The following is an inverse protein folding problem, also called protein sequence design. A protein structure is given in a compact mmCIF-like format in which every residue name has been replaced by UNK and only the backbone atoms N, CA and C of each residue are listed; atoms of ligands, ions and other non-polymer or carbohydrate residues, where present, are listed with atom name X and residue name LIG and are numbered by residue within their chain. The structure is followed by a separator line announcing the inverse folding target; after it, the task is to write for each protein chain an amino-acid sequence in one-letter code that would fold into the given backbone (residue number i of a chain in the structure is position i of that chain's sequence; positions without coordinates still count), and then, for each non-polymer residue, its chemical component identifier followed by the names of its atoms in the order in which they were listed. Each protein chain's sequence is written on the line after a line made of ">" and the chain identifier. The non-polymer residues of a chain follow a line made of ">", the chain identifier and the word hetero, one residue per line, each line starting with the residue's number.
data_IF_821625451166
#
_entry.id   IF_821625451166
#
_cell.length_a   1.000
_cell.length_b   1.000
_cell.length_c   1.000
_cell.angle_alpha   90.00
_cell.angle_beta   90.00
_cell.angle_gamma   90.00
#
_symmetry.space_group_name_H-M   'P 1'
#
loop_
_entity.id
_entity.type
_entity.pdbx_description
1 polymer ?
#
# COMPACT_ATOMS: atom_id res chain seq x y z
N UNK A 1 -28.56 37.23 -5.74
CA UNK A 1 -27.99 36.98 -4.50
C UNK A 1 -28.37 35.74 -3.93
N UNK A 2 -29.28 36.49 -3.39
CA UNK A 2 -30.57 34.95 -2.83
C UNK A 2 -29.98 33.61 -3.51
N UNK A 3 -30.20 33.30 -5.16
CA UNK A 3 -30.03 32.36 -5.46
C UNK A 3 -28.39 31.71 -5.10
N UNK A 4 -27.46 32.46 -4.67
CA UNK A 4 -25.93 32.08 -4.66
C UNK A 4 -26.06 31.76 -3.21
N UNK A 5 -26.80 31.97 -2.49
CA UNK A 5 -26.51 31.78 -1.04
C UNK A 5 -27.55 30.54 -0.25
N UNK A 6 -28.60 30.38 -1.52
CA UNK A 6 -28.97 29.09 -1.49
C UNK A 6 -28.37 27.97 -1.76
N UNK A 7 -27.96 28.04 -2.93
CA UNK A 7 -26.83 27.03 -3.79
C UNK A 7 -25.45 27.21 -2.88
N UNK A 8 -24.78 27.68 -2.25
CA UNK A 8 -23.71 27.27 -1.13
C UNK A 8 -23.99 26.80 -0.34
N UNK A 9 -25.53 26.70 0.45
CA UNK A 9 -26.42 26.41 1.66
C UNK A 9 -26.35 24.94 1.50
N UNK A 10 -27.11 24.88 0.04
CA UNK A 10 -27.34 23.37 -0.57
C UNK A 10 -25.90 22.45 -0.14
N UNK A 11 -24.98 23.07 -1.46
CA UNK A 11 -23.45 22.44 -1.09
C UNK A 11 -22.90 22.28 0.62
N UNK A 12 -22.94 23.60 1.28
CA UNK A 12 -23.00 23.19 2.53
C UNK A 12 -23.38 22.06 3.54
N UNK A 13 -24.69 21.57 3.25
CA UNK A 13 -25.99 21.14 3.74
C UNK A 13 -25.22 19.42 3.08
N UNK A 14 -25.06 19.24 1.93
CA UNK A 14 -24.65 18.05 1.23
C UNK A 14 -23.39 17.40 1.44
N UNK A 15 -21.98 18.55 1.71
CA UNK A 15 -21.21 18.02 2.75
C UNK A 15 -20.97 17.62 3.64
N UNK A 16 -22.49 18.45 4.82
CA UNK A 16 -22.57 18.01 6.09
C UNK A 16 -22.95 16.40 6.22
N UNK A 17 -24.04 15.98 5.16
CA UNK A 17 -24.34 14.83 5.26
C UNK A 17 -23.63 14.07 4.71
N UNK A 18 -22.99 14.44 3.90
CA UNK A 18 -21.78 13.07 3.18
C UNK A 18 -20.40 13.18 4.75
N UNK A 19 -20.34 14.02 5.05
CA UNK A 19 -19.25 14.01 6.65
C UNK A 19 -19.78 13.14 7.58
N UNK A 20 -21.41 13.44 7.77
CA UNK A 20 -21.72 12.30 8.99
C UNK A 20 -22.32 11.39 8.39
N UNK A 21 -22.39 10.68 7.13
CA UNK A 21 -22.80 9.31 6.10
C UNK A 21 -21.11 8.65 6.64
N UNK A 22 -20.35 9.42 6.48
CA UNK A 22 -18.59 9.28 6.50
C UNK A 22 -17.95 8.71 7.81
N UNK A 23 -18.69 9.17 8.64
CA UNK A 23 -18.28 8.80 9.66
C UNK A 23 -18.80 7.17 10.46
N UNK A 24 -17.23 6.81 10.32
CA UNK A 24 -17.26 4.63 10.12
C UNK A 24 -17.81 4.81 11.39
N UNK A 25 -18.77 3.44 11.60
CA UNK A 25 -19.45 2.63 12.54
C UNK A 25 -18.81 2.69 13.56
N UNK A 26 -19.67 3.00 14.42
CA UNK A 26 -19.13 2.73 16.16
C UNK A 26 -19.16 1.83 16.59
N UNK A 27 -17.84 0.90 17.03
CA UNK A 27 -17.64 -0.01 17.38
C UNK A 27 -18.89 -0.61 18.21
N UNK A 28 -19.64 -1.65 17.85
CA UNK A 28 -20.49 -2.17 19.29
C UNK A 28 -19.51 -3.75 19.63
N UNK A 29 -19.23 -3.17 20.71
CA UNK A 29 -18.43 -3.54 21.84
C UNK A 29 -18.97 -5.33 21.74
N UNK A 30 -20.05 -5.96 20.72
CA UNK A 30 -20.40 -7.58 20.61
C UNK A 30 -19.23 -8.67 20.35
N UNK A 31 -18.40 -8.29 19.49
CA UNK A 31 -17.43 -9.26 19.42
C UNK A 31 -16.05 -8.80 19.78
N UNK A 32 -15.48 -9.73 20.05
CA UNK A 32 -13.61 -10.03 19.70
C UNK A 32 -13.25 -9.21 19.35
N UNK A 33 -13.28 -9.27 17.85
CA UNK A 33 -12.33 -8.17 17.03
C UNK A 33 -13.25 -7.11 16.85
N UNK A 34 -14.09 -6.35 17.37
CA UNK A 34 -14.76 -5.31 18.05
C UNK A 34 -13.61 -4.72 19.23
N UNK A 35 -13.07 -5.00 20.30
CA UNK A 35 -12.42 -5.10 21.14
C UNK A 35 -11.20 -4.66 21.23
N UNK A 36 -10.60 -5.41 20.07
CA UNK A 36 -8.93 -5.39 19.44
C UNK A 36 -9.22 -4.29 18.60
N UNK A 37 -10.12 -3.62 17.83
CA UNK A 37 -10.79 -2.62 17.05
C UNK A 37 -10.24 -1.48 17.56
N UNK A 38 -10.76 -1.15 18.81
CA UNK A 38 -10.84 0.22 19.63
C UNK A 38 -9.66 0.33 20.17
N UNK A 39 -8.24 -0.55 20.03
CA UNK A 39 -7.13 -0.27 20.16
C UNK A 39 -6.10 -0.39 18.90
N UNK A 40 -6.36 -0.60 18.06
CA UNK A 40 -5.97 -0.88 16.41
C UNK A 40 -6.47 -0.11 15.36
N UNK A 41 -7.32 0.68 15.88
CA UNK A 41 -8.01 1.94 14.62
C UNK A 41 -6.78 2.76 13.83
N UNK A 42 -6.10 3.43 14.70
CA UNK A 42 -4.87 4.49 14.49
C UNK A 42 -4.05 3.48 13.73
N UNK A 43 -3.65 2.35 13.61
CA UNK A 43 -2.94 1.31 12.69
C UNK A 43 -3.41 0.66 11.83
N UNK A 44 -4.29 0.70 11.46
CA UNK A 44 -5.27 -0.27 10.56
C UNK A 44 -5.05 0.30 8.79
N UNK A 45 -4.90 -0.85 7.79
CA UNK A 45 -4.15 0.11 6.64
C UNK A 45 -5.34 0.63 5.92
N UNK A 46 -4.77 1.93 5.97
CA UNK A 46 -4.94 3.28 5.01
C UNK A 46 -5.14 2.96 3.70
N UNK A 47 -6.94 2.65 3.29
CA UNK A 47 -6.91 2.34 2.09
C UNK A 47 -7.13 3.67 1.21
N UNK A 48 -7.80 4.33 1.47
CA UNK A 48 -7.64 5.72 1.04
C UNK A 48 -6.68 6.68 0.81
N UNK A 49 -5.18 6.66 1.40
CA UNK A 49 -4.25 7.38 1.06
C UNK A 49 -3.63 6.73 -0.01
N UNK A 50 -3.43 4.82 0.21
CA UNK A 50 -2.47 3.99 -0.81
C UNK A 50 -3.37 3.85 -1.90
N UNK A 51 -4.40 3.82 -2.09
CA UNK A 51 -5.65 4.20 -3.61
C UNK A 51 -4.65 5.62 -4.13
N UNK A 52 -4.86 6.60 -3.58
CA UNK A 52 -4.22 8.50 -4.23
C UNK A 52 -3.11 8.25 -4.54
N UNK A 53 -1.90 7.88 -3.61
CA UNK A 53 -0.79 6.99 -3.68
C UNK A 53 -0.20 6.97 -5.11
N UNK A 54 -1.04 5.22 -5.29
CA UNK A 54 -0.80 4.56 -6.10
C UNK A 54 -1.20 4.96 -7.75
N UNK A 55 -2.08 5.67 -7.54
CA UNK A 55 -2.77 6.68 -9.08
C UNK A 55 -1.75 7.82 -9.36
N UNK A 56 -1.11 8.73 -8.26
CA UNK A 56 -0.64 9.09 -8.48
C UNK A 56 0.64 8.68 -9.26
N UNK A 57 1.34 7.79 -8.56
CA UNK A 57 2.40 6.53 -8.76
C UNK A 57 2.29 6.32 -10.35
N UNK A 58 0.57 5.55 -10.84
CA UNK A 58 0.81 5.09 -12.21
C UNK A 58 0.47 6.34 -13.32
N UNK A 59 0.11 7.51 -12.77
CA UNK A 59 0.26 8.36 -13.92
C UNK A 59 1.63 9.34 -14.30
N UNK A 60 2.50 9.16 -13.24
CA UNK A 60 4.12 9.14 -13.00
C UNK A 60 4.64 8.12 -14.27
N UNK A 61 4.64 6.98 -13.89
CA UNK A 61 5.04 5.94 -14.35
C UNK A 61 4.30 5.67 -15.76
N UNK A 62 3.41 6.14 -16.54
CA UNK A 62 2.77 6.33 -17.84
C UNK A 62 3.81 7.00 -18.20
N UNK A 63 4.03 8.53 -17.40
CA UNK A 63 4.26 9.90 -18.47
C UNK A 63 5.97 9.51 -18.54
N UNK A 64 6.78 8.95 -17.49
CA UNK A 64 7.77 8.87 -18.20
C UNK A 64 8.15 7.64 -19.11
N UNK A 65 7.51 6.48 -19.70
CA UNK A 65 7.09 5.56 -20.32
C UNK A 65 8.45 4.39 -19.09
N UNK A 66 7.86 4.32 -18.22
CA UNK A 66 9.22 3.53 -16.98
C UNK A 66 9.25 2.26 -17.32
N UNK A 67 8.20 1.13 -18.27
CA UNK A 67 9.27 -0.06 -18.78
C UNK A 67 9.77 0.28 -19.97
N UNK A 68 10.46 1.08 -20.45
CA UNK A 68 11.34 1.18 -21.80
C UNK A 68 12.65 2.00 -21.23
N UNK A 69 12.57 2.30 -20.08
CA UNK A 69 13.65 3.25 -19.65
C UNK A 69 14.91 2.47 -19.56
N UNK A 70 15.01 1.24 -19.47
CA UNK A 70 15.81 0.36 -18.90
C UNK A 70 15.93 -0.94 -19.68
N UNK A 71 17.15 -1.07 -20.46
CA UNK A 71 17.26 -2.67 -20.78
C UNK A 71 16.88 -3.92 -20.80
N UNK A 72 16.42 -4.56 -21.08
CA UNK A 72 15.88 -6.18 -20.11
C UNK A 72 16.84 -6.70 -19.22
N UNK A 73 18.37 -6.60 -19.20
CA UNK A 73 19.09 -7.54 -18.07
C UNK A 73 18.82 -6.13 -17.14
N UNK A 74 18.80 -5.12 -16.86
CA UNK A 74 18.49 -4.20 -15.87
C UNK A 74 17.29 -4.52 -15.01
N UNK A 75 16.58 -4.40 -15.91
CA UNK A 75 15.02 -4.66 -15.55
C UNK A 75 14.87 -5.84 -14.90
N UNK A 76 15.43 -6.97 -15.49
CA UNK A 76 15.58 -8.30 -14.56
C UNK A 76 16.09 -8.13 -12.84
N UNK A 77 17.30 -7.68 -13.18
CA UNK A 77 17.84 -7.27 -12.14
C UNK A 77 17.40 -6.63 -10.93
N UNK A 78 16.33 -5.54 -11.32
CA UNK A 78 15.67 -4.97 -10.49
C UNK A 78 14.45 -5.45 -9.75
N UNK A 79 13.79 -6.55 -10.81
CA UNK A 79 12.82 -7.35 -10.06
C UNK A 79 13.58 -8.59 -9.34
N UNK A 80 14.56 -8.71 -9.66
CA UNK A 80 14.97 -9.66 -8.72
C UNK A 80 15.64 -9.16 -7.25
N UNK A 81 16.32 -7.90 -7.16
CA UNK A 81 16.29 -6.81 -6.18
C UNK A 81 15.31 -6.72 -5.59
N UNK A 82 13.87 -6.63 -6.39
CA UNK A 82 12.99 -6.21 -5.17
C UNK A 82 12.01 -7.33 -4.45
N UNK A 83 12.40 -8.66 -5.26
CA UNK A 83 12.18 -10.05 -4.62
C UNK A 83 12.63 -10.18 -3.44
N UNK A 84 14.17 -10.25 -3.82
CA UNK A 84 15.09 -10.42 -2.53
C UNK A 84 15.03 -9.68 -1.57
N UNK A 85 14.52 -8.45 -1.62
CA UNK A 85 14.52 -7.64 -0.52
C UNK A 85 12.99 -7.40 0.03
N UNK A 86 12.32 -8.34 -0.69
CA UNK A 86 10.88 -8.59 0.18
C UNK A 86 11.13 -9.87 0.40
N UNK A 87 11.65 -10.84 0.43
CA UNK A 87 12.42 -12.01 1.14
C UNK A 87 12.92 -11.53 2.50
N UNK A 88 13.50 -10.85 2.33
CA UNK A 88 14.53 -10.38 3.58
C UNK A 88 13.76 -9.06 4.38
N UNK A 89 12.50 -8.86 4.24
CA UNK A 89 11.75 -8.04 4.67
C UNK A 89 10.86 -9.08 5.83
N UNK A 90 10.24 -9.85 4.87
CA UNK A 90 9.46 -11.06 5.43
C UNK A 90 10.11 -11.49 6.49
N UNK A 91 11.45 -12.32 6.15
CA UNK A 91 12.61 -12.78 7.20
C UNK A 91 12.41 -12.08 8.74
N UNK A 92 12.91 -10.23 8.32
CA UNK A 92 13.12 -9.79 9.53
C UNK A 92 11.69 -9.42 10.35
N UNK A 93 10.13 -9.24 9.64
CA UNK A 93 9.09 -9.36 10.43
C UNK A 93 8.65 -10.40 11.18
N UNK A 94 8.91 -11.74 11.09
CA UNK A 94 8.88 -13.24 11.16
C UNK A 94 9.88 -13.25 12.60
N UNK A 95 10.85 -12.63 12.53
CA UNK A 95 11.66 -12.89 13.95
C UNK A 95 11.12 -11.37 14.59
N UNK A 96 10.58 -10.54 14.18
CA UNK A 96 10.29 -9.38 15.25
C UNK A 96 9.01 -10.19 15.99
N UNK A 97 8.02 -10.76 14.71
CA UNK A 97 7.02 -11.14 15.43
C UNK A 97 7.27 -12.47 16.44
N UNK A 98 8.52 -13.36 16.33
CA UNK A 98 9.29 -14.39 17.61
C UNK A 98 9.38 -13.99 18.50
N UNK A 99 10.32 -12.63 18.21
CA UNK A 99 10.54 -11.95 19.81
C UNK A 99 9.00 -11.28 20.77
N UNK A 100 8.00 -11.12 20.18
CA UNK A 100 7.48 -10.78 21.14
C UNK A 100 6.33 -12.07 21.09
N UNK A 101 6.49 -12.71 20.30
CA UNK A 101 5.74 -13.99 21.19
C UNK A 101 6.32 -15.31 22.25
N UNK A 102 7.80 -14.46 22.55
CA UNK A 102 8.64 -15.39 23.18
C UNK A 102 7.96 -14.76 24.84
N UNK A 103 7.64 -15.31 25.66
CA UNK A 103 7.46 -14.88 27.16
C UNK A 103 8.66 -15.01 28.01
N UNK A 104 9.52 -15.61 27.53
CA UNK A 104 10.84 -15.07 28.41
C UNK A 104 11.80 -14.18 28.03
N UNK A 105 11.39 -13.23 27.06
CA UNK A 105 12.23 -11.95 26.88
C UNK A 105 11.05 -10.74 27.57
N UNK A 106 12.17 -10.53 28.45
CA UNK A 106 11.46 -9.78 29.16
C UNK A 106 11.25 -8.02 28.49
N UNK A 107 12.00 -7.46 27.88
CA UNK A 107 12.12 -6.54 27.37
C UNK A 107 12.54 -6.57 25.51
N UNK A 108 11.26 -6.62 25.23
CA UNK A 108 10.61 -7.17 23.90
C UNK A 108 11.09 -5.82 22.88
N UNK A 109 11.01 -4.78 23.31
CA UNK A 109 11.51 -3.51 22.41
C UNK A 109 12.71 -3.02 22.57
N UNK A 110 13.63 -3.21 23.51
CA UNK A 110 15.03 -3.60 23.10
C UNK A 110 15.45 -4.51 22.72
N UNK A 111 15.29 -5.58 22.67
CA UNK A 111 15.50 -7.13 22.33
C UNK A 111 15.57 -6.96 20.68
N UNK A 112 14.18 -6.31 19.86
CA UNK A 112 13.90 -6.16 18.82
C UNK A 112 14.27 -5.15 18.09
N UNK A 113 14.80 -4.33 18.41
CA UNK A 113 15.57 -2.79 17.87
C UNK A 113 16.12 -2.89 16.62
N UNK A 114 16.86 -3.69 17.17
CA UNK A 114 18.40 -4.25 15.81
C UNK A 114 17.30 -4.72 14.85
N UNK A 115 16.59 -5.23 14.65
CA UNK A 115 15.69 -6.32 13.91
C UNK A 115 14.88 -5.23 13.12
N UNK A 116 13.62 -4.10 14.16
CA UNK A 116 13.14 -3.29 13.20
C UNK A 116 13.59 -2.42 12.69
N UNK A 117 14.94 -2.00 13.09
CA UNK A 117 15.56 -1.11 11.95
C UNK A 117 16.08 -1.40 10.67
N UNK A 118 16.75 -2.39 11.07
CA UNK A 118 16.61 -3.87 9.36
C UNK A 118 15.83 -3.82 8.32
N UNK A 119 14.32 -4.00 9.12
CA UNK A 119 13.23 -4.02 8.43
C UNK A 119 12.91 -2.50 8.11
N UNK A 120 12.86 -1.09 8.88
CA UNK A 120 12.47 -0.30 8.12
C UNK A 120 13.38 0.46 6.88
N UNK A 121 14.87 -0.51 7.03
CA UNK A 121 15.43 -0.41 5.72
C UNK A 121 15.00 -1.12 4.73
N UNK A 122 14.84 -1.84 4.74
CA UNK A 122 14.41 -3.14 3.73
C UNK A 122 13.29 -2.49 3.24
N UNK A 123 11.86 -1.94 4.07
CA UNK A 123 10.74 -0.92 3.40
C UNK A 123 11.48 -0.08 2.50
N UNK A 124 12.40 0.35 3.00
CA UNK A 124 12.69 2.38 2.09
C UNK A 124 12.79 1.82 1.03
N UNK A 125 13.75 0.30 0.58
CA UNK A 125 14.47 -0.15 -0.71
C UNK A 125 13.25 -0.55 -1.14
N UNK A 126 12.56 -1.38 -0.61
CA UNK A 126 11.12 -1.94 -1.44
C UNK A 126 10.71 -0.90 -1.99
N UNK A 127 10.19 0.25 -1.21
CA UNK A 127 9.29 1.24 -1.70
C UNK A 127 10.31 2.24 -3.08
N UNK A 128 11.29 1.92 -2.78
CA UNK A 128 12.15 2.84 -4.24
C UNK A 128 12.26 1.80 -5.26
N UNK A 129 12.21 0.39 -4.98
CA UNK A 129 12.23 -0.49 -6.40
C UNK A 129 11.06 -0.97 -6.90
N UNK A 130 9.60 -0.49 -6.01
CA UNK A 130 8.37 -1.17 -6.21
C UNK A 130 8.27 -0.68 -7.48
N UNK A 131 7.90 0.50 -7.76
CA UNK A 131 7.48 1.55 -8.90
C UNK A 131 8.24 0.71 -10.19
N UNK A 132 9.36 0.65 -10.00
CA UNK A 132 10.28 0.19 -11.11
C UNK A 132 10.06 -1.16 -11.80
N UNK A 133 9.90 -2.25 -10.54
CA UNK A 133 9.73 -3.80 -11.04
C UNK A 133 8.51 -4.13 -11.13
N UNK A 134 7.90 -3.23 -10.65
CA UNK A 134 6.29 -3.42 -11.25
C UNK A 134 5.82 -3.24 -12.42
N UNK A 135 6.47 -1.91 -12.91
CA UNK A 135 5.90 -1.34 -14.37
C UNK A 135 6.74 -2.38 -15.54
N UNK A 136 7.96 -3.23 -14.98
CA UNK A 136 8.28 -4.17 -15.36
C UNK A 136 7.71 -5.59 -15.78
N UNK A 137 7.02 -6.11 -14.78
CA UNK A 137 6.54 -7.25 -14.71
C UNK A 137 4.93 -7.19 -15.36
N UNK A 138 4.06 -5.66 -15.04
CA UNK A 138 2.66 -5.09 -15.54
C UNK A 138 3.28 -5.21 -17.39
N UNK A 139 4.34 -4.75 -18.36
CA UNK A 139 4.84 -5.07 -19.33
C UNK A 139 4.77 -6.61 -19.68
N UNK A 140 5.85 -7.43 -19.02
CA UNK A 140 5.45 -8.72 -18.93
C UNK A 140 4.70 -9.39 -19.24
N UNK A 141 3.57 -9.34 -18.27
CA UNK A 141 2.12 -9.80 -18.46
C UNK A 141 1.57 -9.35 -19.45
N UNK A 142 1.73 -8.21 -19.88
CA UNK A 142 0.79 -7.57 -21.14
C UNK A 142 1.76 -8.04 -22.16
N UNK A 143 2.57 -8.66 -22.50
CA UNK A 143 3.43 -9.14 -23.83
C UNK A 143 2.23 -10.94 -24.03
N UNK A 144 2.72 -11.23 -22.40
CA UNK A 144 1.88 -12.64 -22.62
C UNK A 144 0.87 -12.69 -22.82
N UNK A 145 -0.23 -11.65 -22.44
CA UNK A 145 -1.83 -11.24 -22.56
C UNK A 145 -1.89 -11.34 -24.11
N UNK A 146 -1.10 -10.84 -24.92
CA UNK A 146 -1.03 -10.17 -26.22
C UNK A 146 -0.77 -11.14 -26.97
N UNK A 147 0.14 -12.05 -26.30
CA UNK A 147 0.80 -13.49 -27.18
C UNK A 147 -0.09 -14.28 -26.86
N UNK A 148 -1.65 -14.47 -26.30
CA UNK A 148 -2.70 -15.59 -26.15
C UNK A 148 -3.83 -14.99 -26.99
N UNK A 149 -3.44 -13.97 -27.65
CA UNK A 149 -4.77 -13.09 -28.05
C UNK A 149 -5.60 -12.71 -27.68
N UNK A 150 -5.81 -12.63 -26.11
CA UNK A 150 -6.39 -12.16 -24.61
C UNK A 150 -6.69 -10.43 -24.30
N UNK A 151 -6.30 -9.91 -25.61
CA UNK A 151 -6.13 -8.52 -25.55
C UNK A 151 -7.66 -7.55 -25.80
N UNK A 152 -8.90 -8.07 -26.33
CA UNK A 152 -10.31 -7.73 -26.73
C UNK A 152 -11.19 -7.41 -25.63
N UNK A 153 -10.76 -6.34 -25.20
CA UNK A 153 -11.70 -5.89 -23.88
C UNK A 153 -11.81 -5.33 -22.53
N UNK A 154 -10.20 -4.84 -22.53
CA UNK A 154 -9.70 -4.51 -21.04
C UNK A 154 -7.80 -4.05 -21.24
N UNK A 155 -7.19 -4.51 -21.98
CA UNK A 155 -6.36 -4.15 -22.36
C UNK A 155 -5.28 -4.77 -21.28
N UNK A 156 -3.80 -4.84 -21.04
CA UNK A 156 -3.29 -5.90 -20.32
C UNK A 156 -3.02 -5.64 -18.98
#
# INVERSE_FOLDING_TARGET
>A
MLYRILRVLDFLALALAITIAATGDAPRLTDTSDRVRSFTRNIEFDYPNWVWDAAWTKFGQGAIGLPYLFDRGTNKEIVVAYLRTTQSLMQAEAQIEKIFADPAITDKESSSAYVRNQRDGLIARQNSLAPLAEATLQSQISDAVADLGLTIGGEP
#
